data_IF_409910792687
#
_entry.id   IF_409910792687
#
_cell.length_a   1.000
_cell.length_b   1.000
_cell.length_c   1.000
_cell.angle_alpha   90.00
_cell.angle_beta   90.00
_cell.angle_gamma   90.00
#
_symmetry.space_group_name_H-M   'P 1'
#
loop_
_entity.id
_entity.type
_entity.pdbx_description
1 polymer ?
#
# COMPACT_ATOMS: atom_id res chain seq x y z
N UNK A 1 18.45 -6.47 19.58
CA UNK A 1 18.70 -5.34 18.13
C UNK A 1 17.10 -6.13 17.59
N UNK A 2 16.35 -5.08 17.90
CA UNK A 2 14.83 -5.46 17.05
C UNK A 2 14.50 -4.78 15.43
N UNK A 3 15.05 -5.76 14.63
CA UNK A 3 14.90 -4.91 13.53
C UNK A 3 13.56 -5.11 12.79
N UNK A 4 13.19 -3.44 13.04
CA UNK A 4 11.88 -2.76 12.96
C UNK A 4 11.92 -2.74 10.92
N UNK A 5 11.36 -4.07 10.68
CA UNK A 5 11.04 -4.38 8.95
C UNK A 5 10.26 -3.01 8.56
N UNK A 6 10.17 -2.09 7.36
CA UNK A 6 10.18 -1.50 7.23
C UNK A 6 8.72 -1.66 6.35
N UNK A 7 7.07 -1.17 6.35
CA UNK A 7 6.42 -1.90 5.56
C UNK A 7 5.95 -0.50 4.66
N UNK A 8 6.16 -0.58 3.08
CA UNK A 8 5.76 0.26 2.30
C UNK A 8 4.38 0.33 2.24
N UNK A 9 3.82 0.90 2.40
CA UNK A 9 2.32 1.54 1.98
C UNK A 9 2.38 2.41 1.22
N UNK A 10 1.98 1.77 0.05
CA UNK A 10 1.44 2.33 -1.18
C UNK A 10 -0.29 2.25 -1.56
N UNK A 11 -0.60 3.54 -0.83
CA UNK A 11 -1.88 3.88 -1.15
C UNK A 11 -2.05 4.00 -2.88
N UNK A 12 -2.48 2.69 -3.80
CA UNK A 12 -3.03 2.77 -5.00
C UNK A 12 -4.42 2.26 -5.17
N UNK A 13 -5.48 2.66 -5.60
CA UNK A 13 -6.60 2.35 -6.17
C UNK A 13 -6.57 0.93 -6.91
N UNK A 14 -7.81 0.65 -6.41
CA UNK A 14 -7.33 -1.10 -6.53
C UNK A 14 -7.75 -1.22 -8.15
N UNK A 15 -6.60 -2.57 -8.69
CA UNK A 15 -6.82 -3.10 -9.66
C UNK A 15 -8.47 -3.30 -9.78
N UNK A 16 -9.08 -2.33 -10.11
CA UNK A 16 -10.71 -2.42 -10.78
C UNK A 16 -10.49 -3.79 -12.03
N UNK A 17 -10.85 -4.39 -11.93
CA UNK A 17 -11.91 -4.87 -13.27
C UNK A 17 -12.77 -4.08 -13.75
N UNK A 18 -12.66 -3.14 -14.67
CA UNK A 18 -13.93 -2.65 -15.16
C UNK A 18 -14.85 -1.69 -14.64
N UNK A 19 -14.24 -0.17 -14.62
CA UNK A 19 -14.86 0.89 -14.29
C UNK A 19 -14.30 1.88 -15.87
N UNK A 20 -15.15 1.90 -16.57
CA UNK A 20 -14.65 2.66 -17.71
C UNK A 20 -14.40 3.99 -17.66
N UNK A 21 -12.92 4.31 -17.78
CA UNK A 21 -12.11 6.04 -17.19
C UNK A 21 -10.69 5.96 -17.53
N UNK A 22 -10.28 6.45 -18.36
CA UNK A 22 -9.11 6.68 -18.27
C UNK A 22 -7.57 6.67 -16.88
N UNK A 23 -8.64 7.58 -16.29
CA UNK A 23 -7.55 6.95 -14.57
C UNK A 23 -7.14 5.91 -14.42
N UNK A 24 -8.33 5.04 -13.99
CA UNK A 24 -7.64 3.75 -13.44
C UNK A 24 -6.83 3.05 -14.49
N UNK A 25 -6.31 3.11 -15.29
CA UNK A 25 -5.20 2.77 -16.03
C UNK A 25 -3.72 3.04 -15.90
N UNK A 26 -3.47 3.76 -15.18
CA UNK A 26 -2.54 4.48 -15.02
C UNK A 26 -2.11 3.89 -13.64
N UNK A 27 -2.98 3.85 -12.40
CA UNK A 27 -3.31 3.51 -11.05
C UNK A 27 -3.13 2.08 -10.83
N UNK A 28 -3.21 1.12 -12.11
CA UNK A 28 -2.93 0.09 -12.71
C UNK A 28 -1.40 -0.16 -12.73
N UNK A 29 -0.79 0.34 -13.56
CA UNK A 29 0.81 0.10 -13.97
C UNK A 29 1.23 0.67 -12.83
N UNK A 30 1.20 1.59 -12.34
CA UNK A 30 1.65 1.99 -10.89
C UNK A 30 1.95 0.97 -9.70
N UNK A 31 0.57 0.19 -9.34
CA UNK A 31 0.59 -0.49 -8.33
C UNK A 31 1.08 -1.91 -8.35
N UNK A 32 1.52 -2.71 -10.17
CA UNK A 32 2.13 -3.76 -10.42
C UNK A 32 3.86 -3.30 -10.46
N UNK A 33 3.96 -2.05 -11.23
CA UNK A 33 5.76 -1.89 -10.78
C UNK A 33 5.68 -1.31 -9.57
N UNK A 34 5.05 -0.88 -8.44
CA UNK A 34 5.39 -1.34 -7.43
C UNK A 34 5.51 -2.42 -6.59
N UNK A 35 4.85 -3.34 -6.76
CA UNK A 35 5.08 -4.58 -6.34
C UNK A 35 6.19 -5.46 -7.19
N UNK A 36 6.89 -5.18 -8.26
CA UNK A 36 7.69 -5.24 -8.81
C UNK A 36 9.01 -5.41 -8.32
N UNK A 37 9.19 -3.58 -8.22
CA UNK A 37 10.22 -2.96 -8.09
C UNK A 37 11.02 -3.06 -6.05
N UNK A 38 9.48 -3.54 -5.29
CA UNK A 38 9.66 -3.65 -4.14
C UNK A 38 10.10 -5.63 -4.22
N UNK A 39 10.17 -6.27 -5.10
CA UNK A 39 10.77 -7.53 -5.01
C UNK A 39 12.11 -7.14 -5.63
N UNK A 40 12.16 -6.65 -6.76
CA UNK A 40 13.70 -5.81 -7.23
C UNK A 40 15.02 -5.22 -6.61
N UNK A 41 14.14 -4.53 -5.59
CA UNK A 41 14.89 -3.56 -4.83
C UNK A 41 16.15 -4.89 -4.06
N UNK A 42 15.93 -5.58 -3.43
CA UNK A 42 16.58 -6.59 -3.05
C UNK A 42 17.53 -7.95 -4.17
N UNK A 43 17.48 -7.61 -5.50
CA UNK A 43 17.90 -8.13 -6.39
C UNK A 43 19.29 -7.85 -7.18
N UNK A 44 20.15 -8.36 -6.96
CA UNK A 44 21.57 -7.68 -7.39
C UNK A 44 21.63 -7.63 -8.65
N UNK A 45 21.11 -8.84 -9.44
CA UNK A 45 20.92 -8.89 -10.85
C UNK A 45 20.04 -8.21 -11.68
N UNK A 46 19.38 -7.69 -11.48
CA UNK A 46 18.51 -6.19 -11.64
C UNK A 46 19.28 -4.98 -11.54
N UNK A 47 19.26 -4.37 -12.18
CA UNK A 47 20.08 -2.90 -12.43
C UNK A 47 21.66 -2.91 -11.67
N UNK A 48 22.10 -3.70 -12.73
CA UNK A 48 23.90 -4.03 -12.45
C UNK A 48 24.14 -2.58 -11.75
N UNK A 49 23.98 -1.80 -13.11
CA UNK A 49 24.89 -0.39 -12.97
C UNK A 49 24.51 0.11 -11.57
N UNK A 50 23.45 0.13 -10.91
CA UNK A 50 23.10 0.64 -9.06
C UNK A 50 24.69 0.20 -8.54
N UNK A 51 25.41 -0.97 -8.59
CA UNK A 51 26.23 -1.61 -7.83
C UNK A 51 27.41 -1.02 -8.62
N UNK A 52 28.14 -0.34 -9.68
CA UNK A 52 28.61 0.47 -9.89
C UNK A 52 29.02 2.05 -9.19
N UNK A 53 27.47 2.23 -8.63
CA UNK A 53 27.32 3.38 -8.17
C UNK A 53 26.92 3.51 -6.65
N UNK A 54 27.99 2.87 -6.14
CA UNK A 54 28.21 1.97 -4.32
C UNK A 54 26.86 1.77 -4.10
N UNK A 55 25.39 1.79 -4.88
CA UNK A 55 24.31 1.05 -4.10
C UNK A 55 23.87 -0.38 -3.73
N UNK A 56 23.59 -0.68 -2.79
CA UNK A 56 24.06 -2.25 -2.37
C UNK A 56 22.34 -2.89 -2.44
N UNK A 57 22.22 -4.24 -2.98
CA UNK A 57 20.33 -4.39 -2.58
C UNK A 57 20.14 -4.18 -1.58
N UNK A 58 18.78 -4.01 -1.22
CA UNK A 58 18.22 -4.29 -0.34
C UNK A 58 17.12 -5.33 0.28
N UNK A 59 16.66 -5.86 0.68
CA UNK A 59 15.76 -7.13 0.86
C UNK A 59 15.37 -6.89 2.03
N UNK A 60 14.76 -5.15 2.33
CA UNK A 60 14.10 -4.96 3.51
C UNK A 60 12.44 -4.69 3.05
N UNK A 61 12.15 -4.82 2.08
CA UNK A 61 10.40 -4.99 2.35
C UNK A 61 9.54 -5.99 2.08
N UNK A 62 8.82 -6.21 3.21
CA UNK A 62 8.28 -7.48 3.63
C UNK A 62 6.96 -7.74 2.97
N UNK A 63 6.15 -6.30 3.15
CA UNK A 63 4.78 -6.16 2.90
C UNK A 63 4.52 -5.27 2.01
N UNK A 64 3.64 -5.63 0.83
CA UNK A 64 3.17 -4.28 0.33
C UNK A 64 1.69 -4.57 0.41
N UNK A 65 1.17 -3.44 0.85
CA UNK A 65 -0.44 -2.89 0.69
C UNK A 65 -0.51 -1.68 -0.14
N UNK A 66 -2.04 -2.48 -0.80
CA UNK A 66 -2.77 -1.66 -1.68
C UNK A 66 -4.08 -1.16 -1.35
N UNK A 67 -4.18 0.21 -0.78
CA UNK A 67 -5.28 0.49 -0.76
C UNK A 67 -6.38 0.77 -1.35
N UNK A 68 -7.70 0.80 -1.29
CA UNK A 68 -8.96 0.88 -2.31
C UNK A 68 -9.38 -0.82 -2.82
N UNK A 69 -8.98 -2.25 -2.40
CA UNK A 69 -9.27 -2.93 -3.50
C UNK A 69 -10.24 -3.78 -3.54
N UNK A 70 -10.74 -4.55 -4.21
CA UNK A 70 -12.14 -5.15 -4.14
C UNK A 70 -12.59 -6.35 -3.16
N UNK A 71 -11.16 -6.95 -3.30
CA UNK A 71 -10.99 -8.09 -2.40
C UNK A 71 -10.23 -7.44 -1.61
N UNK A 72 -9.75 -7.10 -0.80
CA UNK A 72 -8.63 -6.86 0.56
C UNK A 72 -9.00 -7.99 1.36
N UNK A 73 -7.71 -8.15 2.17
CA UNK A 73 -6.78 -9.47 2.28
C UNK A 73 -6.89 -9.03 4.09
N UNK A 74 -6.72 -7.71 4.25
CA UNK A 74 -6.28 -7.54 5.64
C UNK A 74 -6.80 -6.00 6.11
N UNK A 75 -6.80 -5.53 7.09
CA UNK A 75 -7.43 -3.88 7.20
C UNK A 75 -6.82 -3.50 8.80
N UNK A 76 -6.80 -1.99 8.92
CA UNK A 76 -6.47 -1.82 10.02
C UNK A 76 -7.49 -0.83 11.10
N UNK A 77 -7.82 -0.66 12.14
CA UNK A 77 -8.53 -0.43 12.94
C UNK A 77 -8.09 1.18 12.89
N UNK A 78 -8.79 2.30 12.10
CA UNK A 78 -8.42 3.66 12.65
C UNK A 78 -9.56 4.55 13.31
N UNK A 79 -10.18 3.71 14.33
CA UNK A 79 -11.71 4.33 15.50
C UNK A 79 -10.97 5.51 15.86
N UNK A 80 -11.31 6.41 15.60
CA UNK A 80 -10.64 7.80 16.26
C UNK A 80 -9.79 8.43 15.92
N UNK A 81 -9.30 7.90 14.10
CA UNK A 81 -8.45 8.67 13.61
C UNK A 81 -9.10 9.36 12.44
N UNK A 82 -9.71 9.28 11.91
CA UNK A 82 -10.75 9.50 10.80
C UNK A 82 -10.70 11.02 10.20
N UNK A 83 -10.33 11.55 11.27
CA UNK A 83 -10.58 13.47 11.73
C UNK A 83 -8.92 13.67 10.88
N UNK A 84 -7.73 12.64 11.08
CA UNK A 84 -6.96 13.00 10.70
C UNK A 84 -6.71 12.93 9.07
N UNK A 85 -7.23 11.84 8.57
CA UNK A 85 -7.82 11.62 7.76
C UNK A 85 -8.35 12.71 6.69
N UNK A 86 -9.49 13.47 6.95
CA UNK A 86 -9.73 14.31 6.67
C UNK A 86 -9.02 15.65 6.17
N UNK A 87 -8.21 15.81 7.82
CA UNK A 87 -7.34 17.34 8.00
C UNK A 87 -6.22 17.08 6.54
N UNK A 88 -5.82 15.89 6.31
CA UNK A 88 -4.59 15.22 5.50
C UNK A 88 -5.24 15.56 4.17
N UNK A 89 -5.92 14.70 3.87
CA UNK A 89 -7.02 15.11 2.44
C UNK A 89 -7.38 16.81 2.36
N UNK A 90 -7.44 17.50 2.98
CA UNK A 90 -7.68 18.95 2.72
C UNK A 90 -6.90 20.01 2.78
N UNK A 91 -5.40 19.08 3.17
CA UNK A 91 -4.38 19.91 2.95
C UNK A 91 -3.68 19.96 1.30
N UNK A 92 -4.21 19.26 0.76
CA UNK A 92 -4.08 18.51 -0.84
C UNK A 92 -4.91 19.93 -1.91
N UNK A 93 -4.66 21.10 -1.24
CA UNK A 93 -5.21 22.34 -1.77
C UNK A 93 -5.38 22.67 -3.23
N UNK A 94 -4.09 22.41 -4.11
CA UNK A 94 -3.73 22.42 -4.97
C UNK A 94 -4.49 21.43 -6.13
N UNK A 95 -4.62 19.59 -5.83
CA UNK A 95 -5.15 18.97 -6.33
C UNK A 95 -6.60 19.28 -6.14
N UNK A 96 -7.44 19.15 -4.58
CA UNK A 96 -8.56 19.75 -4.69
C UNK A 96 -9.00 20.59 -5.76
N UNK A 97 -8.24 21.92 -6.14
CA UNK A 97 -8.68 23.07 -6.71
C UNK A 97 -8.82 22.46 -8.24
N UNK A 98 -7.83 21.79 -8.43
CA UNK A 98 -7.67 21.21 -9.97
C UNK A 98 -8.68 19.92 -10.19
N UNK A 99 -9.34 19.35 -9.55
CA UNK A 99 -10.56 18.67 -9.69
C UNK A 99 -11.53 18.81 -10.14
N UNK A 100 -12.16 20.34 -10.01
CA UNK A 100 -13.13 21.13 -10.19
C UNK A 100 -14.24 22.33 -8.81
N UNK A 101 -14.77 23.11 -9.36
CA UNK A 101 -15.70 23.55 -8.33
C UNK A 101 -16.61 22.35 -7.49
N UNK A 102 -16.81 21.82 -7.74
CA UNK A 102 -17.78 20.56 -7.40
C UNK A 102 -16.97 19.83 -6.04
N UNK A 103 -15.92 20.28 -5.62
CA UNK A 103 -14.94 19.80 -4.79
C UNK A 103 -15.53 18.41 -4.08
N UNK A 104 -15.03 17.37 -4.21
CA UNK A 104 -15.14 16.19 -3.49
C UNK A 104 -14.50 16.81 -2.06
N UNK A 105 -15.98 16.96 -1.02
CA UNK A 105 -15.40 16.85 0.43
C UNK A 105 -15.14 15.46 0.94
N UNK A 106 -14.00 15.55 1.74
CA UNK A 106 -13.58 14.38 2.41
C UNK A 106 -14.33 14.07 3.62
N UNK A 107 -14.94 15.41 3.85
CA UNK A 107 -15.79 14.84 5.47
C UNK A 107 -16.79 14.38 5.60
N UNK A 108 -17.56 13.97 4.73
CA UNK A 108 -18.93 13.07 4.69
C UNK A 108 -17.90 11.57 4.00
N UNK A 109 -17.51 11.92 3.08
CA UNK A 109 -16.78 10.66 2.23
C UNK A 109 -16.27 9.78 3.52
N UNK A 110 -15.22 10.29 4.13
CA UNK A 110 -13.92 9.38 4.60
C UNK A 110 -15.01 8.78 6.04
N UNK A 111 -15.79 8.76 6.72
CA UNK A 111 -16.40 8.83 7.86
C UNK A 111 -17.71 7.28 7.32
N UNK A 112 -17.74 7.72 6.13
CA UNK A 112 -19.04 6.56 5.55
C UNK A 112 -18.03 5.19 4.82
N UNK A 113 -16.65 5.46 4.32
CA UNK A 113 -16.03 4.75 3.58
C UNK A 113 -15.73 4.01 4.91
N UNK A 114 -14.68 4.55 5.94
CA UNK A 114 -14.09 4.04 6.68
C UNK A 114 -15.44 3.18 7.85
N UNK A 115 -16.76 3.53 8.29
CA UNK A 115 -17.69 2.84 8.92
C UNK A 115 -17.79 1.34 7.97
N UNK A 116 -17.95 1.95 6.91
CA UNK A 116 -17.96 0.28 6.00
C UNK A 116 -17.28 -0.77 6.03
N UNK A 117 -15.94 -0.04 5.45
CA UNK A 117 -14.88 -1.12 6.21
C UNK A 117 -14.63 -1.36 7.21
N UNK A 118 -15.00 -0.54 8.24
CA UNK A 118 -15.02 -1.38 9.77
C UNK A 118 -15.92 -2.31 10.37
N UNK A 119 -17.52 -1.86 9.80
CA UNK A 119 -18.16 -3.15 9.58
C UNK A 119 -17.66 -4.74 9.43
N UNK A 120 -17.09 -4.93 8.79
CA UNK A 120 -16.31 -5.86 8.04
C UNK A 120 -15.12 -6.39 9.19
N UNK A 121 -14.85 -5.29 9.81
CA UNK A 121 -14.04 -6.46 11.08
C UNK A 121 -14.60 -5.98 12.06
N UNK A 122 -15.34 -5.90 12.30
CA UNK A 122 -16.48 -5.52 13.60
C UNK A 122 -15.46 -4.29 14.26
N UNK A 123 -15.28 -2.96 14.19
CA UNK A 123 -14.74 -2.16 14.60
C UNK A 123 -15.45 -0.34 13.86
N UNK A 124 -15.50 0.56 14.82
CA UNK A 124 -16.03 1.24 14.20
C UNK A 124 -15.69 2.32 12.97
N UNK A 125 -14.52 1.86 12.74
CA UNK A 125 -13.82 2.61 11.68
C UNK A 125 -12.42 1.98 10.93
N UNK A 126 -12.17 1.69 9.46
CA UNK A 126 -11.48 1.00 9.31
C UNK A 126 -10.77 0.93 7.72
N UNK A 127 -9.52 0.87 7.40
CA UNK A 127 -8.88 1.24 6.23
C UNK A 127 -8.48 -0.22 5.83
N UNK A 128 -9.03 -0.70 4.51
CA UNK A 128 -8.61 -1.94 4.34
C UNK A 128 -7.94 -1.72 3.15
N UNK A 129 -7.33 -3.02 3.12
CA UNK A 129 -5.98 -3.38 2.17
C UNK A 129 -5.78 -4.85 1.25
N UNK A 130 -5.31 -4.90 0.06
CA UNK A 130 -5.05 -5.90 -0.59
C UNK A 130 -3.27 -6.10 -0.01
N UNK A 131 -3.12 -6.97 0.63
CA UNK A 131 -1.66 -7.37 1.68
C UNK A 131 -1.07 -8.49 0.95
N UNK A 132 0.26 -8.21 0.03
CA UNK A 132 1.43 -9.37 0.24
C UNK A 132 2.49 -9.08 0.62
N UNK A 133 2.59 -10.08 0.99
CA UNK A 133 4.15 -11.08 2.04
C UNK A 133 5.08 -10.99 0.70
N UNK A 134 6.17 -10.71 0.95
CA UNK A 134 7.28 -10.50 -0.26
C UNK A 134 8.00 -11.63 0.35
N UNK A 135 8.21 -11.23 1.75
CA UNK A 135 9.32 -12.64 2.79
C UNK A 135 8.40 -13.33 3.41
N UNK A 136 8.28 -14.64 3.44
CA UNK A 136 7.44 -15.26 4.57
C UNK A 136 8.34 -15.01 6.03
N UNK A 137 7.26 -14.93 7.01
CA UNK A 137 7.54 -14.90 8.75
C UNK A 137 8.39 -15.70 9.12
N UNK A 138 8.51 -16.97 8.51
CA UNK A 138 9.07 -18.02 9.15
C UNK A 138 9.75 -18.54 7.40
N UNK A 139 10.71 -19.45 7.62
CA UNK A 139 11.48 -19.98 6.38
C UNK A 139 10.45 -21.56 5.97
N UNK A 140 10.14 -21.81 5.29
CA UNK A 140 9.80 -23.03 4.84
C UNK A 140 10.03 -24.07 4.95
N UNK A 141 9.41 -25.12 5.02
CA UNK A 141 9.43 -26.23 6.06
C UNK A 141 11.11 -27.23 5.40
N UNK A 142 11.13 -27.06 4.01
CA UNK A 142 12.00 -27.51 3.12
C UNK A 142 13.25 -26.67 3.29
N UNK A 143 13.41 -25.06 3.74
CA UNK A 143 14.78 -24.47 3.48
C UNK A 143 15.70 -24.76 4.36
N UNK A 144 15.68 -26.04 5.84
CA UNK A 144 16.40 -26.50 6.45
C UNK A 144 17.15 -25.44 7.54
N UNK A 145 17.72 -25.73 8.48
CA UNK A 145 18.60 -24.72 9.75
C UNK A 145 19.97 -24.46 8.53
N UNK A 146 19.58 -23.70 7.86
CA UNK A 146 20.48 -22.90 7.01
C UNK A 146 20.88 -21.29 8.04
N UNK A 147 21.43 -22.08 9.04
CA UNK A 147 22.40 -20.53 9.72
C UNK A 147 23.56 -20.20 9.29
N UNK A 148 23.56 -18.79 8.02
CA UNK A 148 24.99 -18.64 7.72
C UNK A 148 25.66 -18.28 8.75
N UNK A 149 27.11 -19.44 8.11
CA UNK A 149 28.24 -19.46 8.70
C UNK A 149 28.75 -17.78 9.48
#
# INVERSE_FOLDING_TARGET
MTTTGWSAWLVSPPIIRSVKGPTEDDHRVVGLATLDASRDAGNRWIFPELADEGLEPWPGVRYVGFGGALQPTCGVDVTGFVERGIASLRAHRAYMQGLGATAFDPAPFLPWTAAASGARMGVAAAVLFDHHQLIPDSPPPWAGDARPA
#
